data_IF_441237488040
#
_entry.id   IF_441237488040
#
_cell.length_a   1.000
_cell.length_b   1.000
_cell.length_c   1.000
_cell.angle_alpha   90.00
_cell.angle_beta   90.00
_cell.angle_gamma   90.00
#
_symmetry.space_group_name_H-M   'P 1'
#
loop_
_entity.id
_entity.type
_entity.pdbx_description
1 polymer ?
#
# COMPACT_ATOMS: atom_id res chain seq x y z
N UNK A 1 -6.73 13.00 5.20
CA UNK A 1 -6.31 12.21 4.01
C UNK A 1 -4.75 12.32 3.87
N UNK A 2 -4.14 13.36 4.33
CA UNK A 2 -2.82 14.54 4.61
C UNK A 2 -1.29 13.58 5.35
N UNK A 3 -1.94 12.86 6.10
CA UNK A 3 -1.76 12.52 7.12
C UNK A 3 -1.72 10.77 7.02
N UNK A 4 -2.16 9.93 5.95
CA UNK A 4 -2.54 8.66 6.03
C UNK A 4 -1.38 7.45 5.74
N UNK A 5 -0.37 8.33 4.61
CA UNK A 5 0.58 7.50 4.46
C UNK A 5 1.85 8.23 5.60
N UNK A 6 1.51 8.81 6.21
CA UNK A 6 2.65 9.03 7.37
C UNK A 6 2.62 8.03 8.34
N UNK A 7 1.08 7.61 8.54
CA UNK A 7 0.16 7.08 10.00
C UNK A 7 0.97 5.30 9.72
N UNK A 8 0.34 5.15 8.08
CA UNK A 8 0.50 3.53 7.43
C UNK A 8 1.92 3.60 7.38
N UNK A 9 2.72 3.84 6.84
CA UNK A 9 4.25 4.04 6.99
C UNK A 9 4.90 3.66 8.56
N UNK A 10 4.68 4.59 9.46
CA UNK A 10 4.94 4.24 10.75
C UNK A 10 4.69 3.04 11.40
N UNK A 11 3.17 3.03 11.33
CA UNK A 11 2.69 1.88 11.71
C UNK A 11 3.28 0.52 11.14
N UNK A 12 3.78 0.25 9.87
CA UNK A 12 4.43 -0.84 9.75
C UNK A 12 5.89 -1.02 10.16
N UNK A 13 6.37 0.53 9.84
CA UNK A 13 7.79 -0.05 10.91
C UNK A 13 8.15 -0.05 12.22
N UNK A 14 6.67 0.00 12.46
CA UNK A 14 6.74 -0.10 14.00
C UNK A 14 6.33 -2.15 14.36
N UNK A 15 5.43 -2.54 13.38
CA UNK A 15 5.18 -3.53 13.39
C UNK A 15 6.32 -4.56 12.54
N UNK A 16 6.95 -4.13 11.94
CA UNK A 16 7.91 -5.04 11.54
C UNK A 16 9.19 -4.91 11.71
N UNK A 17 9.66 -3.94 12.05
CA UNK A 17 11.14 -3.44 12.08
C UNK A 17 11.59 -2.74 11.39
N UNK A 18 11.15 -2.92 10.50
CA UNK A 18 11.82 -2.62 9.19
C UNK A 18 11.97 -0.95 8.54
N UNK A 19 12.94 -0.83 8.41
CA UNK A 19 13.31 1.04 7.85
C UNK A 19 12.39 1.56 6.63
N UNK A 20 11.42 1.74 6.95
CA UNK A 20 10.50 2.35 6.37
C UNK A 20 10.58 4.04 6.21
N UNK A 21 10.14 4.45 5.02
CA UNK A 21 10.12 6.33 4.83
C UNK A 21 9.44 6.00 3.68
N UNK A 22 9.17 7.25 3.93
CA UNK A 22 7.85 8.20 2.50
C UNK A 22 8.22 9.08 2.11
N UNK A 23 7.23 9.36 1.16
CA UNK A 23 7.46 10.75 0.37
C UNK A 23 5.85 11.05 -0.09
N UNK A 24 5.47 12.45 -0.08
CA UNK A 24 4.25 12.88 -0.96
C UNK A 24 4.61 13.35 -2.39
N UNK A 25 3.98 13.23 -3.63
CA UNK A 25 4.40 13.89 -4.33
C UNK A 25 3.54 15.26 -4.45
N UNK A 26 4.15 16.51 -4.65
CA UNK A 26 3.99 17.98 -4.33
C UNK A 26 2.53 18.06 -5.58
N UNK A 27 3.09 17.32 -6.74
CA UNK A 27 1.48 17.22 -7.57
C UNK A 27 1.41 15.97 -8.24
N UNK A 28 -0.01 15.55 -8.42
CA UNK A 28 -0.37 14.51 -9.02
C UNK A 28 0.63 14.48 -10.39
N UNK A 29 1.69 13.83 -10.23
CA UNK A 29 2.62 13.04 -11.58
C UNK A 29 1.82 13.24 -12.79
N UNK A 30 2.44 12.76 -13.79
CA UNK A 30 1.78 11.53 -15.11
C UNK A 30 1.09 10.10 -14.87
N UNK A 31 1.83 9.70 -13.63
CA UNK A 31 1.56 8.15 -13.40
C UNK A 31 0.45 8.44 -12.25
N UNK A 32 -0.06 9.46 -11.58
CA UNK A 32 -1.08 9.76 -10.97
C UNK A 32 -1.03 9.51 -9.70
N UNK A 33 0.04 8.96 -9.21
CA UNK A 33 0.12 8.77 -7.81
C UNK A 33 -0.13 9.57 -6.40
N UNK A 34 -0.27 9.48 -5.20
CA UNK A 34 -0.55 10.20 -4.19
C UNK A 34 1.04 10.38 -3.40
N UNK A 35 2.14 9.88 -3.58
CA UNK A 35 3.31 9.60 -2.91
C UNK A 35 4.11 8.24 -3.25
N UNK A 36 5.00 7.76 -2.57
CA UNK A 36 6.01 6.72 -2.39
C UNK A 36 6.00 6.37 -0.91
N UNK A 37 5.92 4.94 -0.93
CA UNK A 37 6.65 4.05 0.47
C UNK A 37 8.01 3.40 0.05
N UNK A 38 8.60 3.51 0.64
CA UNK A 38 10.11 2.95 0.72
C UNK A 38 10.66 2.44 2.05
N UNK A 39 11.19 0.48 1.49
CA UNK A 39 11.55 0.22 2.59
C UNK A 39 12.99 -0.06 2.26
N UNK A 40 13.82 0.18 3.39
CA UNK A 40 15.40 0.09 2.77
C UNK A 40 15.87 -1.22 3.99
N UNK A 41 16.25 -2.39 3.13
CA UNK A 41 17.44 -3.72 3.44
C UNK A 41 18.85 -3.26 3.28
N UNK A 42 19.13 -2.73 4.38
CA UNK A 42 20.88 -2.52 4.18
C UNK A 42 21.10 -1.21 3.20
N UNK A 43 21.62 -1.73 1.78
CA UNK A 43 21.50 -0.53 0.51
C UNK A 43 20.71 -1.18 -0.78
N UNK A 44 20.03 -1.98 0.02
CA UNK A 44 18.48 -2.17 -0.86
C UNK A 44 17.61 -1.27 -0.56
N UNK A 45 16.56 -0.60 -2.01
CA UNK A 45 15.61 -0.23 -1.47
C UNK A 45 14.27 -0.57 -2.65
N UNK A 46 12.98 -0.93 -1.77
CA UNK A 46 12.22 -1.28 -1.95
C UNK A 46 10.91 -0.27 -2.63
N UNK A 47 10.26 0.05 -3.60
CA UNK A 47 9.96 1.63 -3.31
C UNK A 47 8.23 1.00 -3.93
N UNK A 48 6.91 1.43 -3.42
CA UNK A 48 5.75 1.78 -4.01
C UNK A 48 5.37 2.69 -4.53
N UNK A 49 4.58 3.02 -5.49
CA UNK A 49 3.70 4.42 -6.04
C UNK A 49 2.74 3.93 -4.73
N UNK A 50 2.59 5.07 -4.08
CA UNK A 50 0.85 5.09 -3.09
C UNK A 50 -0.32 5.39 -3.87
N UNK A 51 -1.18 4.93 -3.68
CA UNK A 51 -2.64 5.50 -3.83
C UNK A 51 -3.56 5.04 -2.49
N UNK A 52 -4.12 6.09 -2.38
CA UNK A 52 -4.62 6.63 -0.94
C UNK A 52 -6.32 6.62 -1.35
N UNK A 53 -6.63 6.05 -0.78
CA UNK A 53 -7.92 5.77 -0.46
C UNK A 53 -9.10 6.16 1.01
N UNK A 54 -9.80 7.08 0.93
CA UNK A 54 -11.13 7.13 1.93
C UNK A 54 -11.33 5.56 2.17
N UNK A 55 -11.41 4.90 1.12
CA UNK A 55 -12.07 3.56 1.25
C UNK A 55 -11.94 2.84 0.02
N UNK A 56 -11.53 1.43 0.50
CA UNK A 56 -11.00 0.44 -0.48
C UNK A 56 -12.63 0.18 -0.61
N UNK A 57 -13.49 -0.24 -2.35
CA UNK A 57 -14.19 -0.77 -2.99
C UNK A 57 -13.63 -1.75 -3.90
N UNK A 58 -14.42 -2.52 -4.05
CA UNK A 58 -14.85 -3.91 -5.00
C UNK A 58 -14.29 -3.07 -6.46
N UNK A 59 -14.90 -2.21 -7.05
CA UNK A 59 -14.99 -0.87 -8.08
C UNK A 59 -14.12 -1.30 -8.13
N UNK A 60 -13.49 -0.50 -7.02
CA UNK A 60 -11.86 0.58 -7.54
C UNK A 60 -10.63 -0.46 -7.74
N UNK A 61 -11.19 -1.63 -6.92
CA UNK A 61 -10.24 -2.28 -7.37
C UNK A 61 -9.48 -3.44 -9.00
N UNK A 62 -11.01 -3.28 -9.42
CA UNK A 62 -11.13 -3.41 -10.87
C UNK A 62 -10.36 -2.79 -11.61
N UNK A 63 -10.53 -1.48 -10.95
CA UNK A 63 -10.39 -0.28 -12.54
C UNK A 63 -9.00 -0.32 -12.33
N UNK A 64 -8.25 -0.37 -10.94
CA UNK A 64 -6.32 -0.13 -10.76
C UNK A 64 -6.26 -1.32 -11.06
N UNK A 65 -6.68 -2.09 -11.42
CA UNK A 65 -5.59 -3.57 -12.14
C UNK A 65 -6.16 -3.50 -13.62
N UNK A 66 -6.76 -3.20 -14.00
CA UNK A 66 -6.72 -2.59 -15.44
C UNK A 66 -6.01 -1.47 -15.95
N UNK A 67 -5.85 -0.46 -15.18
CA UNK A 67 -4.95 0.27 -15.17
C UNK A 67 -3.39 0.40 -15.25
N UNK A 68 -2.89 -0.76 -14.21
CA UNK A 68 -1.34 -1.07 -13.83
C UNK A 68 -1.37 -2.26 -15.02
N UNK A 69 -2.58 -3.22 -15.05
CA UNK A 69 -1.89 -4.01 -16.78
C UNK A 69 -2.06 -3.33 -18.14
N UNK A 70 -2.51 -2.47 -18.31
CA UNK A 70 -2.04 -1.03 -19.51
C UNK A 70 -0.58 -0.77 -19.54
N UNK A 71 -0.54 -0.21 -18.04
CA UNK A 71 0.93 0.74 -17.84
C UNK A 71 1.82 0.49 -17.61
N UNK A 72 2.18 -1.08 -17.22
CA UNK A 72 3.48 -1.48 -16.87
C UNK A 72 4.23 -1.49 -16.18
N UNK A 73 4.12 0.02 -15.34
CA UNK A 73 5.02 0.65 -14.02
C UNK A 73 4.59 0.77 -12.99
N UNK A 74 5.09 0.87 -12.26
CA UNK A 74 5.37 0.44 -10.42
C UNK A 74 4.55 0.03 -10.15
N UNK A 75 5.14 -0.50 -9.14
CA UNK A 75 4.50 -1.42 -7.91
C UNK A 75 3.51 -0.57 -7.03
N UNK A 76 2.30 -0.81 -7.35
CA UNK A 76 1.19 0.51 -6.94
C UNK A 76 1.07 0.03 -5.57
N UNK A 77 0.86 0.43 -4.20
CA UNK A 77 0.50 0.20 -3.13
C UNK A 77 -1.11 1.04 -2.72
N UNK A 78 -1.88 0.30 -2.31
CA UNK A 78 -3.22 1.28 -1.81
C UNK A 78 -3.41 1.16 -0.41
N UNK A 79 -3.70 2.49 0.25
CA UNK A 79 -3.38 2.85 1.16
C UNK A 79 -4.80 3.17 1.75
N UNK A 80 -5.48 2.57 2.73
CA UNK A 80 -7.04 2.80 3.20
C UNK A 80 -7.02 2.90 4.48
N UNK A 81 -7.40 3.53 5.19
CA UNK A 81 -8.24 3.73 6.98
C UNK A 81 -8.01 2.28 7.43
N UNK A 82 -8.83 0.97 6.49
CA UNK A 82 -9.15 0.07 6.72
C UNK A 82 -9.73 -0.85 5.63
N UNK A 83 -9.22 -2.33 5.74
CA UNK A 83 -9.22 -2.95 4.57
C UNK A 83 -9.57 -4.28 5.06
N UNK A 84 -10.98 -4.82 5.04
CA UNK A 84 -11.77 -6.20 5.52
C UNK A 84 -11.12 -7.34 5.04
N UNK A 85 -11.49 -8.26 5.53
CA UNK A 85 -10.54 -9.92 4.98
C UNK A 85 -11.23 -9.89 3.34
N UNK A 86 -12.52 -9.67 3.17
CA UNK A 86 -13.27 -10.09 1.83
C UNK A 86 -12.26 -9.29 0.67
N UNK A 87 -12.33 -7.79 1.09
CA UNK A 87 -11.26 -7.10 0.00
C UNK A 87 -9.93 -7.60 0.37
N UNK A 88 -9.24 -7.58 1.16
CA UNK A 88 -7.95 -7.77 1.71
C UNK A 88 -7.61 -9.29 0.94
N UNK A 89 -8.41 -10.74 0.82
CA UNK A 89 -7.88 -11.72 -0.12
C UNK A 89 -8.57 -11.21 -1.28
N UNK A 90 -9.25 -10.37 -1.91
CA UNK A 90 -9.55 -10.24 -3.46
C UNK A 90 -8.17 -9.32 -3.88
N UNK A 91 -7.76 -8.28 -2.63
CA UNK A 91 -6.45 -7.55 -3.28
C UNK A 91 -5.50 -8.64 -3.76
N UNK A 92 -5.06 -9.75 -2.72
CA UNK A 92 -3.87 -11.04 -2.80
C UNK A 92 -4.19 -11.60 -4.45
N UNK A 93 -5.51 -12.28 -4.40
CA UNK A 93 -5.45 -13.03 -5.86
C UNK A 93 -5.44 -12.18 -7.05
N UNK A 94 -5.40 -10.87 -6.89
CA UNK A 94 -5.03 -9.99 -7.98
C UNK A 94 -3.65 -9.02 -7.59
N UNK A 95 -3.18 -9.82 -6.39
CA UNK A 95 -1.67 -9.23 -6.78
C UNK A 95 -1.44 -7.61 -6.94
N UNK A 96 -2.67 -7.44 -5.81
CA UNK A 96 -2.61 -6.05 -5.32
C UNK A 96 -2.08 -5.53 -3.89
N UNK A 97 -1.00 -4.81 -3.99
CA UNK A 97 -0.66 -4.17 -2.72
C UNK A 97 -0.98 -3.61 -1.66
N UNK A 98 -1.53 -3.64 -0.36
CA UNK A 98 -2.51 -2.82 0.42
C UNK A 98 -1.87 -2.63 1.88
N UNK A 99 -2.03 -1.87 2.17
CA UNK A 99 -1.78 -1.56 3.80
C UNK A 99 -2.80 -0.46 4.33
N UNK A 100 -3.30 -0.98 5.63
CA UNK A 100 -4.33 -0.48 6.29
C UNK A 100 -3.96 0.39 8.22
N UNK A 101 -4.54 0.47 8.69
CA UNK A 101 -4.39 1.41 9.47
C UNK A 101 -4.92 0.26 10.80
N UNK A 102 -5.02 -0.33 10.96
CA UNK A 102 -5.30 -1.56 11.74
C UNK A 102 -4.00 -2.53 11.93
N UNK A 103 -3.12 -2.31 10.55
CA UNK A 103 -1.86 -2.75 10.63
C UNK A 103 -2.03 -3.99 9.54
N UNK A 104 -3.26 -4.41 9.03
CA UNK A 104 -2.81 -5.57 8.22
C UNK A 104 -2.47 -4.94 6.85
N UNK A 105 -1.57 -5.61 6.34
CA UNK A 105 -0.33 -5.20 4.81
C UNK A 105 -0.21 -6.66 4.15
N UNK A 106 -0.36 -6.35 3.20
CA UNK A 106 0.43 -7.26 1.83
C UNK A 106 1.21 -6.63 0.80
N UNK A 107 2.17 -6.79 1.13
CA UNK A 107 3.25 -6.29 -0.25
C UNK A 107 4.38 -7.60 -0.51
N UNK A 108 4.35 -7.50 -1.72
CA UNK A 108 5.30 -8.03 -2.29
C UNK A 108 6.08 -7.34 -3.54
N UNK A 109 7.23 -7.28 -3.34
CA UNK A 109 8.23 -6.68 -3.88
C UNK A 109 9.36 -7.23 -3.76
N UNK A 110 10.01 -8.37 -4.42
CA UNK A 110 10.68 -9.14 -4.34
C UNK A 110 12.30 -9.09 -3.88
N UNK A 111 13.23 -9.31 -3.05
CA UNK A 111 13.16 -10.20 -1.89
C UNK A 111 11.89 -10.22 -1.11
N UNK A 112 11.32 -8.36 -0.51
CA UNK A 112 10.61 -8.63 0.37
C UNK A 112 8.95 -8.60 0.19
N UNK A 113 8.52 -10.13 1.08
CA UNK A 113 7.01 -10.10 1.28
C UNK A 113 6.59 -10.09 2.89
N UNK A 114 5.39 -9.31 2.99
CA UNK A 114 5.41 -8.78 4.11
C UNK A 114 3.31 -9.33 4.10
N UNK A 115 3.10 -10.08 4.81
CA UNK A 115 1.34 -10.48 4.83
C UNK A 115 1.34 -10.74 6.36
N UNK A 116 0.16 -9.87 6.96
CA UNK A 116 0.00 -9.22 8.14
C UNK A 116 -1.57 -9.22 7.85
N UNK A 117 -2.37 -10.66 8.39
CA UNK A 117 -3.84 -10.87 8.77
C UNK A 117 -4.79 -10.54 9.88
N UNK A 118 -5.96 -10.42 9.69
CA UNK A 118 -6.62 -10.45 11.06
C UNK A 118 -6.97 -9.24 11.93
N UNK A 119 -6.24 -8.15 11.58
CA UNK A 119 -6.01 -7.18 12.46
C UNK A 119 -7.43 -6.71 12.46
N UNK A 120 -8.31 -6.00 13.38
CA UNK A 120 -9.30 -4.84 13.55
C UNK A 120 -9.54 -3.47 13.92
N UNK A 121 -9.96 -2.42 13.19
CA UNK A 121 -9.64 -1.76 13.73
C UNK A 121 -9.58 -1.18 15.17
N UNK A 122 -9.59 -0.39 15.72
CA UNK A 122 -10.17 0.19 17.25
C UNK A 122 -11.68 0.25 17.30
N UNK A 123 -12.08 0.31 18.39
CA UNK A 123 -13.42 -0.09 18.58
C UNK A 123 -14.48 1.63 18.67
#
# INVERSE_FOLDING_TARGET
>A
MDTLLAEAAELLAATTNLNVTYTYDQEKNDRGTDGHLTITNGQQKYTWGVELKKRLLRQVLAKLTLVKTVLHDEKALIIAPYINEKLAELCREMQVDYLDLAGNAHLNNPPIYIDIRGRKPPP
#
